data_IF_728782802360
#
_entry.id   IF_728782802360
#
_cell.length_a   1.000
_cell.length_b   1.000
_cell.length_c   1.000
_cell.angle_alpha   90.00
_cell.angle_beta   90.00
_cell.angle_gamma   90.00
#
_symmetry.space_group_name_H-M   'P 1'
#
loop_
_entity.id
_entity.type
_entity.pdbx_description
1 polymer ?
#
# COMPACT_ATOMS: atom_id res chain seq x y z
N UNK A 1 1.47 -11.98 3.05
CA UNK A 1 0.32 -10.94 2.21
C UNK A 1 0.18 -10.15 3.78
N UNK A 2 0.35 -8.54 2.96
CA UNK A 2 -0.34 -8.22 4.33
C UNK A 2 -1.11 -6.69 3.98
N UNK A 3 -2.08 -6.46 5.08
CA UNK A 3 -2.73 -5.53 4.70
C UNK A 3 -2.81 -4.56 5.83
N UNK A 4 -2.83 -2.92 5.85
CA UNK A 4 -2.44 -2.05 6.88
C UNK A 4 -3.46 -0.55 6.37
N UNK A 5 -3.97 0.03 7.29
CA UNK A 5 -4.65 1.37 7.08
C UNK A 5 -3.46 2.22 7.75
N UNK A 6 -3.97 3.37 7.15
CA UNK A 6 -2.80 4.83 7.12
C UNK A 6 -3.26 5.37 9.15
N UNK A 7 -2.48 6.50 8.90
CA UNK A 7 -2.61 7.04 10.05
C UNK A 7 -4.27 7.62 10.40
N UNK A 8 -4.91 7.75 9.55
CA UNK A 8 -6.18 8.55 9.39
C UNK A 8 -7.45 7.69 9.16
N UNK A 9 -7.45 5.98 8.89
CA UNK A 9 -8.09 5.25 8.77
C UNK A 9 -9.23 5.59 7.06
N UNK A 10 -8.00 6.76 6.65
CA UNK A 10 -8.90 7.00 5.11
C UNK A 10 -8.21 5.83 4.24
N UNK A 11 -7.26 5.45 4.13
CA UNK A 11 -6.70 4.57 2.76
C UNK A 11 -6.47 3.66 3.61
N UNK A 12 -6.35 2.51 3.08
CA UNK A 12 -5.91 1.17 2.98
C UNK A 12 -4.97 0.80 2.28
N UNK A 13 -3.48 -0.17 2.36
CA UNK A 13 -2.73 -0.60 1.58
C UNK A 13 -2.31 -2.16 1.60
N UNK A 14 -2.35 -2.50 0.46
CA UNK A 14 -2.34 -3.87 0.52
C UNK A 14 -1.32 -4.73 -0.60
N UNK A 15 -0.38 -5.61 0.31
CA UNK A 15 0.95 -6.29 -0.45
C UNK A 15 0.51 -7.95 -0.67
N UNK A 16 1.43 -8.25 -1.31
CA UNK A 16 1.93 -9.40 -1.08
C UNK A 16 2.87 -10.31 -1.80
N UNK A 17 2.08 -11.29 -2.75
CA UNK A 17 3.14 -12.15 -3.85
C UNK A 17 2.65 -11.69 -5.18
N UNK A 18 2.32 -10.95 -5.08
CA UNK A 18 1.70 -9.94 -6.42
C UNK A 18 2.70 -8.72 -6.65
N UNK A 19 2.79 -8.36 -8.42
CA UNK A 19 4.01 -6.97 -7.98
C UNK A 19 3.87 -5.67 -7.42
N UNK A 20 3.59 -5.46 -6.41
CA UNK A 20 3.52 -4.40 -5.99
C UNK A 20 2.75 -4.49 -4.83
N UNK A 21 2.41 -3.10 -4.43
CA UNK A 21 1.85 -2.22 -2.99
C UNK A 21 0.80 -1.75 -3.85
N UNK A 22 -0.70 -1.74 -3.18
CA UNK A 22 -1.83 -1.35 -3.57
C UNK A 22 -2.78 -0.45 -2.56
N UNK A 23 -2.90 0.63 -3.00
CA UNK A 23 -3.48 1.87 -1.84
C UNK A 23 -4.85 1.89 -2.43
N UNK A 24 -6.06 1.53 -1.70
CA UNK A 24 -7.29 1.64 -1.82
C UNK A 24 -7.57 2.89 -0.94
N UNK A 25 -8.56 3.65 -1.72
CA UNK A 25 -9.33 4.39 -0.67
C UNK A 25 -10.49 3.57 -0.18
N UNK A 26 -10.66 3.28 1.64
CA UNK A 26 -11.53 2.74 2.20
C UNK A 26 -12.94 3.24 1.94
N UNK A 27 -13.51 4.92 1.50
CA UNK A 27 -14.83 5.26 1.51
C UNK A 27 -15.14 4.66 0.41
N UNK A 28 -14.19 4.66 -1.04
CA UNK A 28 -14.94 3.87 -1.94
C UNK A 28 -15.03 2.45 -2.24
N UNK A 29 -14.05 1.55 -1.83
CA UNK A 29 -14.33 0.69 -1.49
C UNK A 29 -15.52 -0.22 -0.30
N UNK A 30 -15.97 0.43 0.51
CA UNK A 30 -17.28 0.11 1.12
C UNK A 30 -18.82 0.93 0.35
N UNK A 31 -18.70 2.12 0.13
CA UNK A 31 -19.68 2.39 -0.98
C UNK A 31 -20.36 2.35 -2.38
N UNK A 32 -19.30 1.81 -2.82
CA UNK A 32 -18.99 1.86 -4.42
C UNK A 32 -19.36 0.32 -4.63
N UNK A 33 -20.21 -0.10 -6.28
CA UNK A 33 -19.86 -1.47 -6.31
C UNK A 33 -18.70 -2.34 -6.44
N UNK A 34 -18.58 -3.15 -6.74
CA UNK A 34 -17.41 -4.06 -6.62
C UNK A 34 -16.29 -3.97 -8.15
N UNK A 35 -17.14 -3.47 -9.39
CA UNK A 35 -16.18 -3.29 -10.80
C UNK A 35 -15.69 -1.77 -10.70
N UNK A 36 -16.04 -0.83 -10.00
CA UNK A 36 -15.32 0.30 -9.98
C UNK A 36 -13.67 0.09 -8.49
N UNK A 37 -13.96 -0.47 -7.93
CA UNK A 37 -12.65 -1.23 -6.64
C UNK A 37 -11.38 -1.18 -7.39
N UNK A 38 -11.18 -0.09 -7.73
CA UNK A 38 -9.34 0.34 -8.46
C UNK A 38 -8.57 0.63 -7.44
N UNK A 39 -7.16 0.28 -7.37
CA UNK A 39 -6.25 1.57 -6.64
C UNK A 39 -6.31 2.59 -6.98
N UNK A 40 -5.96 3.57 -6.02
CA UNK A 40 -5.55 4.89 -6.15
C UNK A 40 -4.25 5.24 -6.50
N UNK A 41 -3.76 4.37 -5.83
CA UNK A 41 -2.32 4.47 -5.96
C UNK A 41 -1.42 2.60 -6.23
N UNK A 42 -0.58 2.65 -7.39
CA UNK A 42 0.04 1.21 -7.08
C UNK A 42 1.44 1.68 -7.55
N UNK A 43 2.57 0.73 -6.87
CA UNK A 43 3.69 1.10 -6.32
C UNK A 43 3.95 -0.33 -6.83
N UNK A 44 5.14 -0.78 -7.73
CA UNK A 44 5.65 -2.36 -8.54
C UNK A 44 7.07 -2.32 -7.66
N UNK A 45 7.25 -3.12 -7.46
CA UNK A 45 8.70 -3.76 -6.55
C UNK A 45 8.30 -5.08 -7.45
N UNK A 46 10.61 -5.73 -7.21
CA UNK A 46 10.84 -6.44 -8.08
C UNK A 46 11.06 -7.45 -7.33
N UNK A 47 10.53 -7.82 -6.10
CA UNK A 47 10.43 -8.88 -4.97
C UNK A 47 9.00 -9.04 -4.47
N UNK A 48 8.67 -10.25 -4.17
CA UNK A 48 7.71 -10.36 -3.03
C UNK A 48 7.53 -9.90 -1.90
N UNK A 49 6.16 -9.44 -1.50
CA UNK A 49 6.66 -8.52 -0.12
C UNK A 49 5.59 -9.29 1.03
N UNK A 50 6.59 -8.93 2.00
CA UNK A 50 6.48 -10.01 3.49
C UNK A 50 5.13 -9.22 4.13
N UNK A 51 5.72 -7.89 4.58
CA UNK A 51 4.75 -7.05 5.30
C UNK A 51 4.70 -6.04 4.45
N UNK A 52 4.33 -4.90 5.33
CA UNK A 52 3.61 -3.43 5.29
C UNK A 52 3.76 -2.94 6.42
N UNK A 53 3.77 -1.79 6.49
CA UNK A 53 3.72 -0.97 7.90
C UNK A 53 3.45 0.75 7.77
N UNK A 54 2.48 1.30 7.67
CA UNK A 54 2.46 2.92 7.52
C UNK A 54 2.83 3.78 7.94
N UNK A 55 3.47 4.68 8.53
CA UNK A 55 3.96 5.93 8.73
C UNK A 55 3.01 6.01 9.68
N UNK A 56 2.92 6.39 11.40
CA UNK A 56 1.86 6.85 12.05
C UNK A 56 1.94 8.06 12.37
N UNK A 57 2.80 8.82 11.60
CA UNK A 57 2.85 10.32 11.38
C UNK A 57 3.13 10.76 10.75
N UNK A 58 3.50 10.38 9.52
CA UNK A 58 3.54 11.02 7.84
C UNK A 58 2.54 9.99 7.45
N UNK A 59 1.07 10.29 6.82
CA UNK A 59 0.46 9.57 6.16
C UNK A 59 0.92 8.99 4.73
N UNK A 60 1.75 10.20 4.19
CA UNK A 60 2.59 9.63 2.66
C UNK A 60 3.42 8.61 2.92
N UNK A 61 3.89 8.29 3.84
CA UNK A 61 5.05 7.41 3.85
C UNK A 61 4.47 6.25 4.05
N UNK A 62 4.94 4.96 3.29
CA UNK A 62 4.83 3.52 3.83
C UNK A 62 5.78 2.15 3.43
N UNK A 63 6.15 1.70 4.87
CA UNK A 63 7.21 0.83 4.88
C UNK A 63 6.75 -0.21 4.35
N UNK A 64 8.11 -1.39 3.42
CA UNK A 64 8.00 -2.43 2.93
C UNK A 64 8.83 -3.28 3.24
N UNK A 65 8.86 -4.87 3.92
CA UNK A 65 9.85 -5.80 3.62
C UNK A 65 9.60 -6.76 2.76
N UNK A 66 10.59 -6.79 2.54
CA UNK A 66 10.10 -8.03 0.99
C UNK A 66 10.90 -9.80 1.37
N UNK A 67 11.46 -10.60 0.73
CA UNK A 67 11.36 -11.99 0.88
C UNK A 67 13.20 -12.19 0.69
N UNK A 68 13.56 -11.12 0.61
CA UNK A 68 15.57 -10.77 0.22
C UNK A 68 15.97 -10.54 1.10
N UNK A 69 15.43 -9.76 2.20
CA UNK A 69 15.75 -8.77 3.48
C UNK A 69 15.62 -7.38 3.44
N UNK A 70 15.47 -7.25 2.02
CA UNK A 70 15.36 -5.58 2.20
C UNK A 70 14.25 -4.76 2.68
N UNK A 71 14.29 -3.86 3.08
CA UNK A 71 13.08 -2.63 3.52
C UNK A 71 12.61 -1.57 3.40
N UNK A 72 12.03 -1.41 2.54
CA UNK A 72 12.03 -0.07 1.59
C UNK A 72 11.08 1.12 2.39
N UNK A 73 11.16 2.42 2.22
CA UNK A 73 10.26 2.76 2.68
C UNK A 73 10.13 3.72 1.48
N UNK A 74 8.40 4.23 0.91
CA UNK A 74 7.91 4.62 -0.08
C UNK A 74 7.09 5.84 0.15
N UNK A 75 7.17 7.01 -0.96
CA UNK A 75 6.45 8.00 -0.81
C UNK A 75 5.16 7.85 -1.69
N UNK A 76 4.03 7.30 -0.83
CA UNK A 76 2.76 6.89 -2.01
C UNK A 76 2.40 8.03 -2.84
N UNK A 77 2.70 9.55 -2.75
CA UNK A 77 2.16 10.44 -3.47
C UNK A 77 3.67 11.22 -4.45
N UNK A 78 4.68 10.54 -4.29
CA UNK A 78 5.21 11.22 -5.55
C UNK A 78 6.24 9.84 -5.90
N UNK A 79 5.86 9.41 -7.34
CA UNK A 79 6.04 8.41 -8.30
C UNK A 79 7.41 8.23 -8.32
N UNK A 80 8.12 8.72 -7.97
CA UNK A 80 9.57 8.99 -8.87
C UNK A 80 10.52 8.37 -7.53
N UNK A 81 9.94 6.69 -7.76
CA UNK A 81 11.74 6.01 -6.97
C UNK A 81 11.57 4.70 -8.42
#
# INVERSE_FOLDING_TARGET
MSIEFDRDDELFAAAGVSWGIKVFDYSMVLNEPADVHCPVVEMCTRSKLSCLSWNKYSKNHIASSDYEGTVTVWDIFNKSN
#
